data_IF_659031442061
#
_entry.id   IF_659031442061
#
_cell.length_a   1.000
_cell.length_b   1.000
_cell.length_c   1.000
_cell.angle_alpha   90.00
_cell.angle_beta   90.00
_cell.angle_gamma   90.00
#
_symmetry.space_group_name_H-M   'P 1'
#
loop_
_entity.id
_entity.type
_entity.pdbx_description
1 polymer ?
#
# COMPACT_ATOMS: atom_id res chain seq x y z
N UNK A 1 -13.54 20.09 -33.01
CA UNK A 1 -14.07 18.93 -32.32
C UNK A 1 -12.80 18.18 -31.51
N UNK A 2 -12.47 18.49 -30.57
CA UNK A 2 -11.81 17.58 -29.52
C UNK A 2 -12.44 16.11 -29.23
N UNK A 3 -11.80 15.09 -29.41
CA UNK A 3 -11.86 13.92 -29.57
C UNK A 3 -12.80 13.67 -27.76
N UNK A 4 -13.59 12.90 -28.05
CA UNK A 4 -14.26 12.97 -26.28
C UNK A 4 -13.67 12.16 -25.64
N UNK A 5 -12.63 11.36 -25.92
CA UNK A 5 -11.83 10.88 -24.76
C UNK A 5 -10.83 11.74 -23.73
N UNK A 6 -11.06 13.18 -24.20
CA UNK A 6 -10.16 14.20 -23.77
C UNK A 6 -11.04 15.00 -22.51
N UNK A 7 -12.53 14.86 -22.83
CA UNK A 7 -13.44 15.51 -21.95
C UNK A 7 -13.02 15.23 -20.60
N UNK A 8 -12.80 14.27 -20.14
CA UNK A 8 -12.98 14.23 -18.33
C UNK A 8 -11.21 14.65 -17.88
N UNK A 9 -10.37 14.74 -18.52
CA UNK A 9 -9.50 15.89 -18.02
C UNK A 9 -9.81 16.68 -18.51
N UNK A 10 -9.67 17.54 -19.33
CA UNK A 10 -10.27 18.89 -19.27
C UNK A 10 -11.62 19.27 -18.40
N UNK A 11 -12.38 18.70 -18.30
CA UNK A 11 -13.07 19.20 -16.24
C UNK A 11 -12.25 18.85 -15.19
N UNK A 12 -11.25 17.80 -15.12
CA UNK A 12 -10.43 18.27 -14.26
C UNK A 12 -9.53 19.30 -13.94
N UNK A 13 -8.57 19.03 -15.17
CA UNK A 13 -8.00 20.17 -15.23
C UNK A 13 -8.62 21.51 -14.98
N UNK A 14 -9.80 22.02 -15.21
CA UNK A 14 -10.68 23.23 -15.06
C UNK A 14 -11.12 23.46 -13.29
N UNK A 15 -11.41 21.87 -12.89
CA UNK A 15 -11.96 22.34 -11.66
C UNK A 15 -10.47 22.46 -10.33
N UNK A 16 -9.35 22.16 -11.05
CA UNK A 16 -8.20 22.54 -10.67
C UNK A 16 -8.10 23.62 -10.79
N UNK A 17 -7.76 24.25 -11.80
CA UNK A 17 -7.84 25.69 -12.16
C UNK A 17 -8.54 26.59 -10.97
N UNK A 18 -9.83 25.92 -11.34
CA UNK A 18 -11.10 26.95 -10.49
C UNK A 18 -10.61 27.04 -9.15
N UNK A 19 -10.15 26.05 -8.15
CA UNK A 19 -9.87 25.42 -6.58
C UNK A 19 -8.26 25.83 -6.30
N UNK A 20 -7.78 26.83 -7.51
CA UNK A 20 -6.02 27.19 -7.04
C UNK A 20 -6.52 28.09 -5.95
N UNK A 21 -5.94 28.25 -5.29
CA UNK A 21 -6.26 29.46 -3.97
C UNK A 21 -5.79 30.60 -4.39
N UNK A 22 -5.78 31.94 -4.85
CA UNK A 22 -5.13 33.19 -5.23
C UNK A 22 -3.54 32.72 -4.67
N UNK A 23 -2.71 33.42 -5.63
CA UNK A 23 -1.41 33.53 -5.58
C UNK A 23 -1.01 34.55 -4.54
N UNK A 24 -1.03 33.95 -3.38
CA UNK A 24 -0.22 35.22 -2.03
C UNK A 24 1.34 35.34 -2.62
N UNK A 25 1.79 36.39 -2.37
CA UNK A 25 3.08 36.61 -2.02
C UNK A 25 3.95 36.04 -0.75
N UNK A 26 4.82 34.85 -0.77
CA UNK A 26 5.47 34.47 0.06
C UNK A 26 6.22 35.62 0.77
N UNK A 27 5.65 35.85 2.28
CA UNK A 27 6.83 36.41 3.04
C UNK A 27 7.64 35.51 4.01
N UNK A 28 9.13 35.13 3.69
CA UNK A 28 9.86 34.71 4.36
C UNK A 28 9.44 35.09 5.94
N UNK A 29 9.00 33.82 6.46
CA UNK A 29 9.02 33.52 7.54
C UNK A 29 9.99 32.56 8.29
N UNK A 30 11.19 33.60 8.95
CA UNK A 30 12.39 32.44 9.38
C UNK A 30 12.29 31.64 10.53
N UNK A 31 12.05 30.62 10.78
CA UNK A 31 11.58 29.18 11.53
C UNK A 31 12.93 29.38 12.77
N UNK A 32 13.00 30.05 13.45
CA UNK A 32 13.77 30.13 14.55
C UNK A 32 13.88 28.30 15.50
N UNK A 33 15.40 27.86 15.27
CA UNK A 33 15.90 26.63 15.94
C UNK A 33 15.45 26.68 17.29
N UNK A 34 14.32 26.27 17.85
CA UNK A 34 14.46 25.80 19.26
C UNK A 34 14.73 24.37 19.80
N UNK A 35 15.40 23.91 20.39
CA UNK A 35 15.78 22.81 20.46
C UNK A 35 14.45 21.82 21.61
N UNK A 36 13.92 21.33 21.29
CA UNK A 36 12.80 20.13 22.13
C UNK A 36 13.95 18.92 22.54
N UNK A 37 13.99 19.05 24.12
CA UNK A 37 14.35 18.47 24.83
C UNK A 37 13.99 17.06 25.31
N UNK A 38 14.76 16.57 24.45
CA UNK A 38 14.40 14.80 25.15
C UNK A 38 13.18 14.50 26.18
N UNK A 39 12.22 13.71 25.79
CA UNK A 39 11.32 13.23 26.77
C UNK A 39 11.32 11.56 27.17
N UNK A 40 11.79 11.78 27.84
CA UNK A 40 12.67 10.00 28.26
C UNK A 40 10.92 8.59 27.58
N UNK A 41 11.50 7.87 27.12
CA UNK A 41 10.93 6.60 26.58
C UNK A 41 10.35 5.91 28.10
N UNK A 42 8.84 6.38 28.28
CA UNK A 42 8.39 4.95 29.53
C UNK A 42 8.23 3.75 28.23
N UNK A 43 9.36 2.65 28.51
CA UNK A 43 9.12 1.67 27.75
C UNK A 43 8.33 0.65 28.51
N UNK A 44 6.77 0.71 27.66
CA UNK A 44 5.64 -0.01 27.86
C UNK A 44 6.28 -1.29 27.83
N UNK A 45 5.82 -2.63 28.53
CA UNK A 45 6.22 -4.02 28.53
C UNK A 45 5.87 -4.49 27.07
N UNK A 46 6.72 -5.27 26.71
CA UNK A 46 6.73 -5.54 25.26
C UNK A 46 5.13 -6.41 25.31
N UNK A 47 4.63 -6.25 23.84
CA UNK A 47 2.87 -7.02 23.81
C UNK A 47 3.48 -8.40 23.68
N UNK A 48 2.56 -9.39 24.27
CA UNK A 48 2.98 -10.54 24.39
C UNK A 48 3.23 -11.27 22.86
N UNK A 49 3.81 -12.19 22.07
CA UNK A 49 3.46 -12.44 20.93
C UNK A 49 2.49 -13.06 20.58
N UNK A 50 1.56 -12.61 19.08
CA UNK A 50 0.56 -13.21 19.31
C UNK A 50 0.25 -14.72 18.86
N UNK A 51 -0.79 -14.59 19.78
CA UNK A 51 -1.03 -16.79 19.80
C UNK A 51 -1.55 -16.95 17.94
N UNK A 52 -0.94 -18.55 17.65
CA UNK A 52 -1.25 -18.51 16.35
C UNK A 52 -2.86 -18.28 16.32
N UNK A 53 -3.15 -17.71 14.61
CA UNK A 53 -4.42 -17.76 14.49
C UNK A 53 -5.44 -19.00 14.79
N UNK A 54 -6.98 -18.07 15.47
CA UNK A 54 -7.80 -19.58 15.58
C UNK A 54 -8.58 -19.99 14.47
N UNK A 55 -8.87 -21.50 14.40
CA UNK A 55 -9.41 -21.74 13.24
C UNK A 55 -10.12 -21.17 12.28
N UNK A 56 -10.93 -19.74 13.37
CA UNK A 56 -12.03 -18.91 12.66
C UNK A 56 -12.05 -17.46 12.24
N UNK A 57 -10.14 -17.26 12.60
CA UNK A 57 -10.12 -15.66 12.57
C UNK A 57 -9.77 -15.17 10.96
N UNK A 58 -10.57 -14.25 9.92
CA UNK A 58 -10.20 -14.00 8.84
C UNK A 58 -9.04 -13.00 9.02
N UNK A 59 -8.18 -12.81 7.60
CA UNK A 59 -7.77 -11.67 7.36
C UNK A 59 -7.83 -11.41 6.33
N UNK A 60 -8.33 -10.02 5.78
CA UNK A 60 -8.87 -8.71 5.06
C UNK A 60 -7.49 -7.92 4.94
N UNK A 61 -6.83 -8.22 3.50
CA UNK A 61 -5.97 -6.99 3.21
C UNK A 61 -6.71 -5.69 3.18
N UNK A 62 -6.51 -4.75 3.06
CA UNK A 62 -6.68 -3.36 3.08
C UNK A 62 -5.69 -2.58 2.48
N UNK A 63 -5.56 -1.98 0.98
CA UNK A 63 -4.87 -1.37 0.64
C UNK A 63 -5.16 -0.14 -0.62
N UNK A 64 -4.24 0.81 -0.57
CA UNK A 64 -3.94 1.78 -1.78
C UNK A 64 -4.35 1.59 -3.51
N UNK A 65 -4.07 1.81 -4.15
CA UNK A 65 -3.59 1.52 -5.77
C UNK A 65 -2.72 1.85 -6.08
N UNK A 66 -2.35 3.41 -5.99
CA UNK A 66 -1.55 3.73 -6.72
C UNK A 66 -0.17 4.26 -6.04
N UNK A 67 0.75 3.43 -6.58
CA UNK A 67 2.43 3.59 -5.66
C UNK A 67 1.87 2.27 -4.50
N UNK A 68 0.79 1.36 -4.44
CA UNK A 68 0.74 0.60 -3.45
C UNK A 68 0.84 -0.66 -4.65
N UNK A 69 -0.60 -1.02 -5.33
CA UNK A 69 -0.53 -1.92 -6.29
C UNK A 69 -0.54 -1.65 -7.80
N UNK A 70 -0.29 -0.62 -8.04
CA UNK A 70 0.55 -0.42 -9.53
C UNK A 70 1.72 0.83 -9.17
N UNK A 71 2.36 1.10 -10.30
CA UNK A 71 3.03 2.36 -9.99
C UNK A 71 2.01 3.68 -10.70
N UNK A 72 2.01 4.97 -10.33
CA UNK A 72 1.69 6.23 -11.17
C UNK A 72 2.86 6.74 -11.94
N UNK A 73 3.89 5.74 -11.74
CA UNK A 73 4.64 6.24 -12.96
C UNK A 73 5.26 7.83 -12.64
N UNK A 74 4.80 8.40 -11.63
CA UNK A 74 5.52 9.71 -11.15
C UNK A 74 5.00 10.86 -12.16
N UNK A 75 3.27 10.89 -12.20
CA UNK A 75 3.43 12.09 -13.38
C UNK A 75 3.05 13.11 -12.36
N UNK A 76 3.46 13.96 -12.97
CA UNK A 76 3.29 15.92 -12.38
C UNK A 76 3.14 16.83 -13.45
N UNK A 77 2.35 17.51 -12.66
CA UNK A 77 0.81 18.81 -13.63
C UNK A 77 1.43 19.68 -13.09
N UNK A 78 2.83 21.04 -13.24
CA UNK A 78 3.52 21.90 -12.47
C UNK A 78 4.23 20.85 -11.26
N UNK A 79 3.85 21.51 -10.54
CA UNK A 79 4.91 20.98 -9.26
C UNK A 79 3.51 19.94 -8.10
N UNK A 80 2.29 19.50 -8.62
CA UNK A 80 1.18 18.89 -8.61
C UNK A 80 1.55 17.21 -8.76
N UNK A 81 1.79 16.30 -7.84
CA UNK A 81 1.94 15.37 -8.80
C UNK A 81 0.48 14.58 -8.76
N UNK A 82 0.08 13.91 -9.77
CA UNK A 82 -0.93 13.38 -9.97
C UNK A 82 -1.24 11.82 -10.13
N UNK A 83 -1.75 11.23 -8.65
CA UNK A 83 -1.77 10.17 -7.96
C UNK A 83 -0.59 9.48 -7.36
N UNK A 84 0.71 9.85 -7.78
CA UNK A 84 1.94 9.27 -6.72
C UNK A 84 3.48 9.92 -7.03
N UNK A 85 3.82 9.31 -6.53
CA UNK A 85 5.28 9.56 -6.53
C UNK A 85 6.64 8.70 -7.34
N UNK A 86 6.19 7.45 -7.76
CA UNK A 86 7.42 6.28 -7.94
C UNK A 86 7.51 6.53 -9.75
N UNK A 87 8.82 6.81 -10.04
CA UNK A 87 9.31 6.38 -11.33
C UNK A 87 10.05 5.34 -11.78
N UNK A 88 10.19 4.44 -10.57
CA UNK A 88 10.87 3.52 -10.95
C UNK A 88 10.12 2.22 -12.07
N UNK A 89 8.72 2.15 -12.32
CA UNK A 89 7.76 1.46 -13.12
C UNK A 89 7.20 2.83 -13.94
N UNK A 90 7.00 1.98 -15.36
CA UNK A 90 5.99 2.97 -15.86
C UNK A 90 4.54 2.96 -15.49
N UNK A 91 3.93 4.08 -15.63
CA UNK A 91 2.28 4.07 -15.64
C UNK A 91 1.88 3.28 -15.78
N UNK A 92 1.15 2.54 -14.77
CA UNK A 92 -0.09 1.49 -14.80
C UNK A 92 0.08 0.05 -14.52
N UNK A 93 1.72 0.05 -14.34
CA UNK A 93 2.33 -1.20 -14.33
C UNK A 93 2.13 -1.56 -12.73
N UNK A 94 1.39 -2.95 -12.85
CA UNK A 94 0.89 -3.54 -11.65
C UNK A 94 2.33 -3.68 -11.21
N UNK A 95 3.12 -3.61 -9.38
CA UNK A 95 3.89 -4.19 -8.95
C UNK A 95 3.93 -6.02 -8.82
N UNK A 96 5.58 -6.47 -9.30
CA UNK A 96 5.77 -7.51 -9.06
C UNK A 96 5.70 -8.25 -7.94
N UNK A 97 4.38 -9.20 -7.85
CA UNK A 97 4.20 -10.51 -7.28
C UNK A 97 3.05 -9.85 -6.17
N UNK A 98 2.60 -9.05 -6.20
CA UNK A 98 1.55 -7.58 -5.29
C UNK A 98 0.29 -8.48 -4.97
N UNK A 99 -0.08 -9.54 -5.97
CA UNK A 99 -1.71 -10.13 -5.70
C UNK A 99 -0.99 -11.18 -5.28
N UNK A 100 -0.06 -11.58 -5.76
CA UNK A 100 0.05 -13.40 -4.58
C UNK A 100 0.53 -12.70 -3.33
N UNK A 101 1.33 -11.76 -3.43
CA UNK A 101 1.52 -11.49 -1.46
C UNK A 101 0.44 -10.94 -0.87
N UNK A 102 -0.90 -10.21 -1.42
CA UNK A 102 -2.08 -10.13 -0.85
C UNK A 102 -2.71 -11.46 -0.32
N UNK A 103 -2.74 -12.41 -1.53
CA UNK A 103 -3.38 -13.69 -0.99
C UNK A 103 -3.05 -14.85 -0.19
N UNK A 104 -1.81 -14.44 0.17
CA UNK A 104 -0.86 -15.02 0.98
C UNK A 104 -0.87 -14.78 2.13
N UNK A 105 -1.13 -13.59 2.92
CA UNK A 105 -1.40 -12.87 3.81
C UNK A 105 -2.47 -13.53 4.33
N UNK A 106 -4.10 -13.44 3.46
CA UNK A 106 -5.14 -13.86 4.10
C UNK A 106 -5.54 -15.39 3.77
N UNK A 107 -4.56 -15.99 3.37
CA UNK A 107 -4.45 -17.64 3.54
C UNK A 107 -3.92 -18.16 4.64
N UNK A 108 -2.95 -17.67 5.35
CA UNK A 108 -2.12 -17.58 6.79
C UNK A 108 -3.11 -17.75 7.85
N UNK A 109 -3.79 -16.90 7.34
CA UNK A 109 -5.17 -16.75 8.37
C UNK A 109 -5.62 -17.79 8.82
N UNK A 110 -6.90 -17.79 7.26
CA UNK A 110 -7.96 -19.24 6.76
C UNK A 110 -8.67 -18.95 5.17
N UNK A 111 -9.82 -18.71 5.15
CA UNK A 111 -10.35 -18.59 3.75
C UNK A 111 -9.89 -16.95 3.67
N UNK A 112 -9.20 -16.92 2.11
CA UNK A 112 -8.71 -15.60 2.05
C UNK A 112 -10.09 -14.86 1.50
N UNK A 113 -10.30 -13.57 2.32
CA UNK A 113 -11.26 -12.88 1.70
C UNK A 113 -10.65 -11.79 0.52
N UNK A 114 -11.03 -10.96 0.26
CA UNK A 114 -10.89 -10.24 -1.30
C UNK A 114 -10.57 -9.22 -0.23
N UNK A 115 -9.03 -8.26 -0.96
CA UNK A 115 -8.47 -6.96 -0.50
C UNK A 115 -9.64 -6.00 -0.65
N UNK A 116 -9.97 -5.13 0.23
CA UNK A 116 -10.78 -4.23 -0.05
C UNK A 116 -9.77 -2.92 -0.05
N UNK A 117 -10.08 -2.07 -1.13
CA UNK A 117 -9.90 -0.97 -1.25
C UNK A 117 -10.08 0.43 -0.52
N UNK A 118 -8.54 1.45 0.14
CA UNK A 118 -9.25 2.34 0.93
C UNK A 118 -8.24 3.49 -0.19
N UNK A 119 -9.29 3.91 -0.93
CA UNK A 119 -8.75 5.12 -1.70
C UNK A 119 -8.96 6.65 -1.39
N UNK A 120 -8.50 7.44 -1.58
CA UNK A 120 -8.78 8.85 -1.39
C UNK A 120 -9.47 9.51 -2.68
N UNK A 121 -9.46 8.64 -3.71
CA UNK A 121 -10.03 9.27 -5.13
C UNK A 121 -11.84 9.34 -5.08
N UNK A 122 -11.92 10.97 -5.64
CA UNK A 122 -13.59 11.07 -5.13
C UNK A 122 -14.40 10.24 -6.20
N UNK A 123 -15.83 10.25 -5.16
CA UNK A 123 -16.39 9.33 -5.17
C UNK A 123 -17.61 9.92 -6.61
N UNK A 124 -17.85 11.30 -6.88
CA UNK A 124 -18.30 11.82 -7.71
C UNK A 124 -17.58 11.82 -9.07
N UNK A 125 -16.08 10.85 -8.83
CA UNK A 125 -15.57 10.63 -10.24
C UNK A 125 -15.73 9.29 -10.50
N UNK A 126 -16.33 8.50 -9.60
CA UNK A 126 -16.76 6.97 -9.56
C UNK A 126 -16.64 6.41 -11.09
N UNK A 127 -17.62 7.20 -12.04
CA UNK A 127 -17.82 6.96 -13.34
C UNK A 127 -16.58 6.95 -14.15
N UNK A 128 -15.45 7.62 -13.71
CA UNK A 128 -14.99 7.61 -14.69
C UNK A 128 -13.16 7.12 -14.23
N UNK A 129 -13.60 6.89 -12.65
CA UNK A 129 -12.32 6.13 -11.97
C UNK A 129 -12.49 5.10 -11.77
N UNK A 130 -14.03 4.07 -11.62
CA UNK A 130 -14.01 2.86 -11.36
C UNK A 130 -12.91 1.75 -11.49
N UNK A 131 -12.71 1.04 -11.00
CA UNK A 131 -11.74 0.13 -11.13
C UNK A 131 -12.99 -0.84 -11.76
N UNK A 132 -12.35 -0.88 -13.35
CA UNK A 132 -13.15 -1.41 -14.10
C UNK A 132 -12.82 -3.52 -13.95
N UNK A 133 -13.86 -4.42 -14.36
CA UNK A 133 -13.31 -5.46 -14.42
C UNK A 133 -12.13 -6.11 -15.41
N UNK A 134 -12.24 -5.27 -16.03
CA UNK A 134 -10.90 -5.42 -17.04
C UNK A 134 -9.89 -4.41 -17.22
N UNK A 135 -10.15 -3.90 -16.26
CA UNK A 135 -8.62 -3.46 -15.69
C UNK A 135 -7.23 -4.56 -15.62
N UNK A 136 -6.13 -3.74 -15.31
CA UNK A 136 -5.24 -4.49 -15.53
C UNK A 136 -5.06 -5.41 -13.39
N UNK A 137 -5.37 -4.23 -13.00
CA UNK A 137 -5.77 -4.68 -11.64
C UNK A 137 -6.58 -5.79 -11.40
N UNK A 138 -7.88 -5.57 -11.97
CA UNK A 138 -8.71 -6.55 -11.48
C UNK A 138 -8.74 -8.29 -12.23
N UNK A 139 -8.13 -8.40 -13.60
CA UNK A 139 -7.10 -9.06 -14.60
C UNK A 139 -6.33 -9.99 -13.68
N UNK A 140 -5.10 -8.99 -13.16
CA UNK A 140 -4.23 -9.99 -12.59
C UNK A 140 -4.66 -10.44 -11.48
N UNK A 141 -4.96 -10.05 -10.20
CA UNK A 141 -5.74 -10.67 -8.98
C UNK A 141 -6.84 -11.79 -9.03
N UNK A 142 -7.54 -11.47 -10.61
CA UNK A 142 -8.41 -12.62 -10.48
C UNK A 142 -7.93 -13.86 -11.03
N UNK A 143 -6.48 -13.98 -11.92
CA UNK A 143 -5.62 -14.56 -12.09
C UNK A 143 -4.69 -15.39 -11.43
N UNK A 144 -4.10 -14.78 -10.22
CA UNK A 144 -3.85 -15.23 -9.30
C UNK A 144 -4.89 -16.16 -8.17
N UNK A 145 -5.72 -15.68 -8.29
CA UNK A 145 -6.83 -16.38 -7.73
C UNK A 145 -7.24 -17.81 -8.00
N UNK A 146 -7.65 -17.54 -9.45
CA UNK A 146 -7.65 -19.02 -10.61
C UNK A 146 -6.38 -19.69 -10.14
N UNK A 147 -5.11 -19.37 -10.27
CA UNK A 147 -3.75 -20.21 -10.49
C UNK A 147 -3.74 -21.12 -9.43
N UNK A 148 -4.24 -20.29 -7.55
CA UNK A 148 -4.78 -20.98 -6.52
C UNK A 148 -5.52 -21.39 -6.32
N UNK A 149 -6.50 -21.84 -7.05
CA UNK A 149 -7.97 -22.53 -6.98
C UNK A 149 -8.72 -21.98 -6.31
N UNK A 150 -8.62 -20.48 -6.03
CA UNK A 150 -9.26 -20.19 -4.73
C UNK A 150 -9.97 -19.15 -5.92
N UNK A 151 -11.49 -19.74 -5.68
CA UNK A 151 -12.67 -19.37 -6.72
C UNK A 151 -13.10 -17.92 -6.88
N UNK A 152 -13.39 -17.30 -7.47
CA UNK A 152 -14.03 -15.65 -7.02
C UNK A 152 -13.03 -15.06 -6.30
N UNK A 153 -11.94 -15.00 -6.18
CA UNK A 153 -10.75 -13.85 -5.13
C UNK A 153 -10.13 -13.03 -6.51
N UNK A 154 -10.38 -11.94 -6.05
CA UNK A 154 -10.18 -10.74 -6.70
C UNK A 154 -10.48 -9.69 -6.10
N UNK A 155 -10.00 -8.13 -6.58
CA UNK A 155 -10.24 -6.97 -6.05
C UNK A 155 -11.69 -6.97 -5.45
N UNK A 156 -12.05 -6.68 -4.15
CA UNK A 156 -12.98 -6.54 -3.54
C UNK A 156 -13.69 -4.72 -3.46
N UNK A 157 -14.46 -4.42 -2.31
CA UNK A 157 -14.75 -3.58 -2.29
C UNK A 157 -13.98 -2.32 -2.23
N UNK A 158 -14.40 -1.03 -3.09
CA UNK A 158 -13.63 -0.02 -2.94
C UNK A 158 -14.24 0.91 -2.36
N UNK A 159 -13.88 1.41 -1.29
CA UNK A 159 -13.99 2.55 -0.48
C UNK A 159 -13.87 4.11 -0.91
N UNK A 160 -14.52 4.65 -1.83
CA UNK A 160 -13.80 6.43 -2.40
C UNK A 160 -13.76 7.17 -0.87
N UNK A 161 -13.63 8.25 -1.11
CA UNK A 161 -13.73 9.68 -0.61
C UNK A 161 -14.31 10.54 -1.66
N UNK A 162 -14.89 11.87 -1.13
CA UNK A 162 -15.31 12.80 -1.77
C UNK A 162 -14.17 13.71 -2.35
N UNK A 163 -14.90 14.64 -3.60
CA UNK A 163 -14.50 15.56 -4.81
C UNK A 163 -13.99 16.80 -4.00
N UNK A 164 -14.55 17.42 -3.01
CA UNK A 164 -13.91 18.55 -2.40
C UNK A 164 -12.39 18.74 -1.62
N UNK A 165 -12.86 17.10 -1.38
CA UNK A 165 -11.72 16.51 -0.34
C UNK A 165 -10.65 15.68 -0.94
N UNK A 166 -10.65 15.62 -2.28
CA UNK A 166 -9.16 15.10 -3.40
C UNK A 166 -8.80 16.08 -3.21
N UNK A 167 -9.01 17.66 -3.56
CA UNK A 167 -8.61 18.81 -3.58
C UNK A 167 -7.33 19.25 -2.16
N UNK A 168 -8.10 18.82 -1.51
CA UNK A 168 -7.35 19.15 -0.04
C UNK A 168 -6.32 18.10 0.03
N UNK A 169 -4.80 17.80 -0.32
CA UNK A 169 -4.41 16.82 0.26
C UNK A 169 -4.06 16.95 1.40
N UNK A 170 -4.48 17.76 2.60
CA UNK A 170 -3.54 17.67 3.69
C UNK A 170 -4.06 16.40 4.30
N UNK A 171 -5.54 15.97 4.31
CA UNK A 171 -6.91 15.10 5.07
C UNK A 171 -6.70 13.94 4.51
N UNK A 172 -5.82 13.55 3.49
CA UNK A 172 -6.42 12.06 2.59
C UNK A 172 -5.78 11.35 3.76
N UNK A 173 -5.01 10.36 4.46
CA UNK A 173 -4.57 9.88 5.51
C UNK A 173 -5.72 9.63 6.34
N UNK A 174 -6.29 11.10 6.91
CA UNK A 174 -7.52 10.71 7.95
C UNK A 174 -8.57 10.33 7.37
N UNK A 175 -8.78 10.76 5.95
CA UNK A 175 -10.08 9.68 5.44
C UNK A 175 -10.02 8.46 5.27
N UNK A 176 -8.44 8.33 5.06
CA UNK A 176 -8.23 6.09 4.56
C UNK A 176 -8.53 5.92 6.18
N UNK A 177 -8.28 6.33 7.20
CA UNK A 177 -8.72 6.13 8.59
C UNK A 177 -9.90 6.14 8.53
N UNK A 178 -10.99 6.99 8.07
CA UNK A 178 -12.62 7.17 8.45
C UNK A 178 -12.94 5.98 7.42
N UNK A 179 -11.95 5.65 6.26
CA UNK A 179 -13.19 4.90 5.61
C UNK A 179 -12.76 3.45 5.84
N UNK A 180 -11.91 2.62 6.89
CA UNK A 180 -11.60 1.81 7.65
C UNK A 180 -12.28 1.95 8.42
N UNK A 181 -13.08 2.86 9.66
CA UNK A 181 -13.91 2.75 10.76
C UNK A 181 -15.01 2.91 9.68
N UNK A 182 -15.22 2.80 8.62
CA UNK A 182 -16.86 2.80 7.60
C UNK A 182 -16.78 1.88 7.68
N UNK A 183 -15.89 0.97 7.31
CA UNK A 183 -15.52 -0.29 7.12
C UNK A 183 -15.43 -1.53 8.40
N UNK A 184 -15.16 -1.16 9.59
CA UNK A 184 -15.48 -1.80 10.62
C UNK A 184 -16.62 -2.09 11.20
N UNK A 185 -17.64 -0.73 11.00
CA UNK A 185 -18.65 -0.53 10.98
C UNK A 185 -19.73 -1.97 10.46
N UNK A 186 -19.23 -2.04 9.07
CA UNK A 186 -19.93 -3.03 7.65
C UNK A 186 -19.79 -4.20 8.32
N UNK A 187 -18.57 -4.54 9.13
CA UNK A 187 -18.29 -6.36 9.32
C UNK A 187 -19.62 -6.74 9.97
N UNK A 188 -19.82 -8.01 9.07
CA UNK A 188 -21.26 -9.18 9.62
C UNK A 188 -20.02 -10.31 9.54
N UNK A 189 -18.99 -10.47 9.46
CA UNK A 189 -18.59 -11.83 9.51
C UNK A 189 -17.80 -11.58 11.22
N UNK A 190 -17.79 -12.77 12.09
CA UNK A 190 -17.02 -12.37 13.43
C UNK A 190 -15.49 -12.24 13.21
N UNK A 191 -14.70 -12.01 13.99
CA UNK A 191 -13.29 -11.76 14.40
C UNK A 191 -12.78 -12.13 12.81
N UNK A 192 -12.64 -10.97 12.00
CA UNK A 192 -11.82 -10.08 10.79
C UNK A 192 -10.26 -9.31 11.34
N UNK A 193 -9.42 -9.76 11.09
CA UNK A 193 -8.30 -8.80 11.60
C UNK A 193 -7.90 -8.69 9.97
N UNK A 194 -7.02 -7.13 10.82
CA UNK A 194 -6.74 -6.63 8.94
C UNK A 194 -5.40 -6.20 8.71
N UNK A 195 -4.57 -6.64 7.72
CA UNK A 195 -3.80 -6.32 7.32
C UNK A 195 -3.49 -5.09 6.75
N UNK A 196 -2.52 -3.86 6.83
CA UNK A 196 -2.64 -2.42 5.31
C UNK A 196 -1.83 -2.19 4.71
N UNK A 197 -1.79 -1.96 3.51
CA UNK A 197 -0.72 -2.34 2.52
C UNK A 197 -0.79 -0.93 1.96
N UNK A 198 0.04 0.21 1.82
CA UNK A 198 0.29 1.61 1.57
C UNK A 198 1.08 1.97 0.54
N UNK A 199 1.80 3.13 0.65
CA UNK A 199 3.00 3.43 0.49
C UNK A 199 3.59 4.52 1.15
N UNK A 200 4.71 5.27 1.10
CA UNK A 200 5.49 5.86 1.76
C UNK A 200 5.24 7.74 1.27
N UNK A 201 4.97 7.93 -0.38
CA UNK A 201 4.73 8.99 -1.10
C UNK A 201 3.47 9.54 -0.60
N UNK A 202 2.28 9.01 -0.33
CA UNK A 202 1.26 10.00 0.42
C UNK A 202 1.14 10.04 1.51
N UNK A 203 -0.36 10.05 2.17
CA UNK A 203 -0.40 9.80 3.53
C UNK A 203 -1.45 8.52 4.37
N UNK A 204 -0.32 7.39 3.71
CA UNK A 204 -0.44 6.03 3.83
C UNK A 204 0.01 5.68 5.34
N UNK A 205 0.86 6.29 5.52
CA UNK A 205 1.99 6.03 6.68
C UNK A 205 1.23 6.56 7.77
N UNK A 206 0.35 8.06 7.73
CA UNK A 206 -0.34 8.49 8.40
C UNK A 206 -1.57 7.78 8.90
N UNK A 207 -2.41 7.33 7.66
CA UNK A 207 -3.74 6.16 8.29
C UNK A 207 -3.07 5.12 8.53
N UNK A 208 -2.20 3.97 8.13
CA UNK A 208 -1.38 2.99 8.79
C UNK A 208 -1.23 3.41 10.43
N UNK A 209 -0.42 4.63 10.56
CA UNK A 209 -0.40 4.79 11.86
C UNK A 209 -1.30 5.20 13.15
N UNK A 210 -2.25 5.65 12.38
CA UNK A 210 -3.83 5.77 13.35
C UNK A 210 -4.78 4.45 13.07
N UNK A 211 -4.83 3.30 12.26
CA UNK A 211 -5.11 2.33 12.36
C UNK A 211 -4.59 1.64 13.47
N UNK A 212 -3.34 1.79 13.77
CA UNK A 212 -2.40 0.88 14.44
C UNK A 212 -2.69 1.43 15.85
N UNK A 213 -3.03 2.80 16.24
CA UNK A 213 -3.32 3.28 17.50
C UNK A 213 -4.31 2.83 18.25
N UNK A 214 -5.57 3.36 16.81
CA UNK A 214 -6.68 3.57 17.67
C UNK A 214 -7.16 1.87 17.37
N UNK A 215 -7.28 0.90 16.69
CA UNK A 215 -7.52 -0.53 16.65
C UNK A 215 -6.25 -1.29 17.11
N UNK A 216 -4.91 -1.36 17.53
CA UNK A 216 -4.06 -2.49 17.27
C UNK A 216 -4.65 -4.16 17.56
N UNK A 217 -6.19 -4.03 18.21
CA UNK A 217 -6.28 -5.70 18.36
C UNK A 217 -7.02 -6.06 16.98
N UNK A 218 -7.23 -5.05 16.03
CA UNK A 218 -7.72 -5.62 14.87
C UNK A 218 -6.65 -5.51 13.83
N UNK A 219 -5.78 -4.90 13.72
CA UNK A 219 -4.82 -4.56 12.49
C UNK A 219 -3.55 -5.50 13.22
N UNK A 220 -3.15 -6.08 12.30
CA UNK A 220 -1.72 -7.26 12.65
C UNK A 220 -0.78 -6.84 11.93
N UNK A 221 -0.85 -5.76 11.29
CA UNK A 221 0.52 -4.99 10.41
C UNK A 221 0.32 -3.70 9.60
N UNK A 222 1.27 -3.45 9.57
CA UNK A 222 0.98 -1.99 8.22
C UNK A 222 2.09 -2.57 6.98
N UNK A 223 2.37 -2.77 5.91
CA UNK A 223 3.28 -2.63 4.99
C UNK A 223 3.29 -1.24 4.09
N UNK A 224 4.19 -0.71 4.14
CA UNK A 224 4.63 1.03 3.44
C UNK A 224 5.90 0.52 2.17
N UNK A 225 5.42 0.50 0.61
CA UNK A 225 5.95 0.14 -0.01
C UNK A 225 6.87 1.72 -0.72
N UNK A 226 7.92 1.60 0.09
CA UNK A 226 8.83 2.74 -0.30
C UNK A 226 9.05 3.14 -1.57
N UNK A 227 8.53 4.46 -2.09
CA UNK A 227 8.65 5.14 -2.96
C UNK A 227 9.27 6.29 -2.57
N UNK A 228 10.14 6.59 -3.90
CA UNK A 228 10.88 7.83 -3.89
C UNK A 228 11.36 8.21 -4.84
N UNK A 229 11.83 9.51 -5.23
CA UNK A 229 12.54 10.09 -6.94
C UNK A 229 13.80 9.38 -6.91
N UNK A 230 14.46 9.23 -5.17
CA UNK A 230 15.87 9.07 -5.88
C UNK A 230 16.13 7.20 -4.69
N UNK A 231 17.30 6.91 -5.30
CA UNK A 231 17.54 5.07 -4.95
C UNK A 231 17.99 5.96 -3.16
N UNK A 232 18.40 6.98 -3.03
CA UNK A 232 18.53 7.30 -1.38
C UNK A 232 17.85 7.68 -0.72
N UNK A 233 16.64 8.38 -1.29
CA UNK A 233 15.72 8.34 -0.50
C UNK A 233 14.93 7.09 0.27
N UNK A 234 14.80 5.90 -0.94
CA UNK A 234 14.35 4.88 -0.52
C UNK A 234 15.06 3.69 0.42
N UNK A 235 16.48 4.12 -0.18
CA UNK A 235 17.27 2.91 1.00
C UNK A 235 17.22 3.87 2.74
N UNK A 236 17.13 5.17 2.88
CA UNK A 236 17.06 6.00 4.05
C UNK A 236 15.84 5.68 4.36
N UNK A 237 14.92 4.91 3.77
CA UNK A 237 13.15 4.92 4.04
C UNK A 237 13.22 2.98 4.63
N UNK A 238 14.20 2.43 4.16
CA UNK A 238 13.56 1.34 4.39
C UNK A 238 14.07 0.33 5.50
N UNK A 239 14.65 0.94 6.15
CA UNK A 239 15.28 0.55 7.49
C UNK A 239 14.12 1.56 8.58
N UNK A 240 13.56 2.28 8.74
CA UNK A 240 12.69 2.72 9.18
C UNK A 240 11.05 1.82 9.73
N UNK A 241 11.72 0.61 10.15
CA UNK A 241 10.66 -0.64 10.61
C UNK A 241 10.39 -0.07 11.99
N UNK A 242 9.36 -0.05 12.60
CA UNK A 242 9.35 0.28 13.90
C UNK A 242 7.24 -0.60 14.51
N UNK A 243 7.60 -0.81 15.92
CA UNK A 243 6.47 -1.00 16.28
C UNK A 243 5.67 -0.19 16.87
N UNK A 244 4.39 -0.42 17.04
CA UNK A 244 3.30 0.46 17.35
C UNK A 244 2.54 0.05 17.92
N UNK A 245 2.24 0.33 18.96
CA UNK A 245 1.07 -0.84 20.50
C UNK A 245 1.59 -2.15 20.04
N UNK A 246 2.84 -3.09 20.07
CA UNK A 246 2.58 -4.12 19.67
C UNK A 246 2.41 -4.82 18.27
N UNK A 247 2.44 -3.91 17.06
CA UNK A 247 2.06 -4.31 15.72
C UNK A 247 3.14 -3.36 14.75
N UNK A 248 3.72 -4.70 14.25
CA UNK A 248 4.87 -4.18 13.20
C UNK A 248 4.32 -3.08 11.87
N UNK A 249 4.89 -1.83 11.87
CA UNK A 249 5.46 -1.39 10.43
C UNK A 249 6.11 -1.58 9.57
N UNK A 250 6.52 -2.19 8.56
CA UNK A 250 7.31 -2.81 7.80
C UNK A 250 7.29 -1.96 6.47
N UNK A 251 8.67 -1.11 6.29
CA UNK A 251 8.90 -0.04 5.00
C UNK A 251 9.58 -1.74 3.86
N UNK A 252 9.35 -1.56 2.65
CA UNK A 252 9.72 -2.64 1.69
C UNK A 252 9.50 -2.31 0.63
N UNK A 253 10.79 -2.74 -0.51
CA UNK A 253 10.94 -1.93 -1.73
C UNK A 253 10.36 -3.08 -3.19
N UNK A 254 10.62 -3.94 -2.40
CA UNK A 254 9.82 -4.88 -3.67
C UNK A 254 8.75 -5.48 -2.52
N UNK A 255 8.06 -6.41 -3.41
CA UNK A 255 6.99 -7.60 -2.96
C UNK A 255 7.48 -8.76 -2.23
N UNK A 256 8.62 -9.38 -2.62
CA UNK A 256 9.71 -10.00 -2.02
C UNK A 256 10.27 -9.44 -0.46
N UNK A 257 10.48 -8.39 -0.03
CA UNK A 257 11.02 -8.14 0.43
C UNK A 257 9.59 -7.95 1.80
N UNK A 258 8.30 -7.69 0.90
CA UNK A 258 7.35 -7.73 2.11
C UNK A 258 6.98 -8.83 2.63
N UNK A 259 7.05 -9.93 1.46
CA UNK A 259 7.08 -11.64 1.92
C UNK A 259 7.98 -11.81 3.32
N UNK A 260 9.60 -11.62 2.69
CA UNK A 260 10.00 -12.07 3.82
C UNK A 260 9.73 -10.82 5.26
N UNK A 261 9.72 -10.05 5.23
CA UNK A 261 9.07 -9.21 6.59
C UNK A 261 7.82 -9.37 7.47
N UNK A 262 6.94 -10.59 6.25
CA UNK A 262 5.55 -10.68 6.89
C UNK A 262 6.28 -12.16 7.43
N UNK A 263 6.23 -13.21 6.94
CA UNK A 263 6.95 -14.23 7.73
C UNK A 263 7.88 -13.84 8.64
N UNK A 264 8.71 -13.09 9.29
CA UNK A 264 9.46 -12.90 10.25
C UNK A 264 8.33 -11.93 11.84
N UNK A 265 7.38 -11.85 11.09
CA UNK A 265 6.42 -11.25 12.14
C UNK A 265 5.23 -12.04 12.26
N UNK A 266 5.17 -13.77 11.91
CA UNK A 266 4.41 -14.55 11.46
C UNK A 266 2.77 -14.29 10.89
N UNK A 267 2.63 -13.34 10.22
CA UNK A 267 1.61 -12.90 8.66
C UNK A 267 1.83 -13.93 7.54
N UNK A 268 3.03 -14.47 7.28
CA UNK A 268 2.90 -15.33 6.15
C UNK A 268 3.92 -16.89 6.35
N UNK A 269 3.52 -17.77 6.06
CA UNK A 269 4.35 -18.93 6.15
C UNK A 269 5.52 -18.86 5.11
N UNK A 270 6.39 -20.06 5.66
CA UNK A 270 7.47 -20.48 4.32
C UNK A 270 7.50 -20.38 3.34
N UNK A 271 6.13 -21.67 2.81
CA UNK A 271 5.70 -21.61 1.49
C UNK A 271 4.97 -20.73 1.14
N UNK A 272 4.39 -19.59 1.49
CA UNK A 272 3.80 -18.16 0.80
C UNK A 272 4.96 -17.41 0.39
N UNK A 273 5.88 -17.14 1.10
CA UNK A 273 7.16 -16.78 0.86
C UNK A 273 7.55 -16.81 -0.43
N UNK A 274 8.19 -18.24 -0.87
CA UNK A 274 8.28 -18.84 -1.88
C UNK A 274 7.63 -18.86 -2.81
N UNK A 275 5.97 -18.65 -2.81
CA UNK A 275 5.72 -18.45 -4.17
C UNK A 275 5.62 -16.81 -4.48
N UNK A 276 5.38 -15.96 -3.78
CA UNK A 276 5.75 -14.54 -3.72
C UNK A 276 6.65 -14.45 -4.43
N UNK A 277 8.37 -14.57 -3.74
CA UNK A 277 9.35 -14.71 -4.83
C UNK A 277 9.28 -15.17 -6.39
N UNK A 278 8.96 -16.47 -6.14
CA UNK A 278 8.54 -17.32 -7.76
C UNK A 278 7.60 -16.41 -8.56
N UNK A 279 6.54 -15.43 -7.93
CA UNK A 279 5.65 -14.59 -8.67
C UNK A 279 6.16 -13.41 -8.98
N UNK A 280 7.43 -13.10 -8.18
CA UNK A 280 7.77 -12.02 -8.79
C UNK A 280 8.83 -11.87 -9.78
N UNK A 281 9.60 -12.99 -9.54
CA UNK A 281 10.59 -12.90 -10.98
C UNK A 281 9.61 -14.02 -12.22
N UNK A 282 8.50 -14.25 -12.17
CA UNK A 282 7.61 -14.73 -13.36
C UNK A 282 7.32 -13.24 -13.82
N UNK A 283 7.07 -12.07 -12.74
CA UNK A 283 6.30 -10.86 -13.91
C UNK A 283 7.12 -10.09 -13.85
N UNK A 284 8.22 -9.82 -13.29
CA UNK A 284 9.30 -9.54 -13.97
C UNK A 284 10.17 -9.31 -15.45
N UNK A 285 9.90 -11.15 -15.48
CA UNK A 285 10.45 -11.68 -17.23
C UNK A 285 9.03 -11.30 -17.93
N UNK A 286 8.03 -11.39 -17.75
CA UNK A 286 6.96 -10.71 -18.50
C UNK A 286 6.72 -9.45 -18.61
N UNK A 287 7.38 -8.88 -18.06
CA UNK A 287 7.65 -7.04 -17.86
C UNK A 287 9.00 -6.95 -18.94
N UNK A 288 9.38 -8.13 -19.45
CA UNK A 288 10.71 -7.70 -20.05
C UNK A 288 12.28 -6.96 -19.57
N UNK A 289 12.03 -7.01 -18.12
CA UNK A 289 13.09 -6.19 -17.22
C UNK A 289 14.65 -7.05 -17.60
N UNK A 290 15.53 -5.99 -18.22
CA UNK A 290 16.94 -6.74 -18.25
C UNK A 290 17.53 -7.34 -16.89
N UNK A 291 18.05 -8.34 -16.44
CA UNK A 291 18.80 -8.92 -15.58
C UNK A 291 19.69 -8.08 -14.86
N UNK A 292 19.84 -6.67 -15.90
CA UNK A 292 21.01 -6.19 -14.75
C UNK A 292 20.35 -4.88 -14.43
N UNK A 293 19.09 -4.91 -14.66
CA UNK A 293 18.11 -3.34 -14.05
C UNK A 293 18.54 -3.62 -12.48
N UNK A 294 18.26 -2.48 -11.46
CA UNK A 294 18.07 -2.29 -10.34
C UNK A 294 16.90 -3.14 -9.79
N UNK A 295 15.90 -3.40 -10.35
CA UNK A 295 14.80 -3.70 -9.77
C UNK A 295 15.05 -5.61 -9.50
N UNK A 296 15.75 -6.11 -10.23
CA UNK A 296 16.47 -7.18 -10.16
C UNK A 296 17.61 -7.75 -9.15
N UNK A 297 18.84 -6.80 -9.00
CA UNK A 297 19.30 -6.51 -7.80
C UNK A 297 18.39 -6.37 -6.32
N UNK A 298 17.22 -5.74 -5.97
CA UNK A 298 16.52 -5.58 -4.94
C UNK A 298 15.90 -7.06 -4.84
N UNK A 299 15.66 -7.79 -5.87
CA UNK A 299 15.05 -8.80 -5.34
C UNK A 299 15.72 -9.67 -4.59
N UNK A 300 17.05 -9.68 -5.79
CA UNK A 300 17.77 -10.92 -5.30
C UNK A 300 18.94 -10.82 -3.96
N UNK A 301 18.75 -9.65 -3.60
CA UNK A 301 19.48 -8.79 -2.05
C UNK A 301 18.22 -9.57 -1.20
N UNK A 302 16.86 -9.24 -1.43
CA UNK A 302 15.93 -10.00 -0.60
C UNK A 302 15.65 -11.14 -0.43
N UNK A 303 16.04 -12.10 -1.31
CA UNK A 303 15.66 -13.02 -1.31
C UNK A 303 16.82 -14.09 -0.84
N UNK A 304 18.35 -13.03 -0.52
CA UNK A 304 19.17 -13.20 -0.43
C UNK A 304 19.19 -13.68 1.20
N UNK A 305 18.46 -12.85 1.72
CA UNK A 305 18.48 -12.38 3.14
C UNK A 305 17.20 -13.69 3.22
N UNK A 306 16.50 -13.61 2.73
CA UNK A 306 15.51 -14.96 3.02
C UNK A 306 16.25 -16.49 2.98
N UNK A 307 16.84 -16.50 2.37
CA UNK A 307 17.84 -18.27 2.14
C UNK A 307 18.12 -18.17 3.52
N UNK A 308 18.92 -16.64 4.07
CA UNK A 308 20.24 -16.88 5.38
C UNK A 308 19.09 -17.10 6.35
N UNK A 309 17.93 -16.38 5.98
CA UNK A 309 16.79 -17.18 7.51
C UNK A 309 16.73 -18.15 7.71
N UNK A 310 16.12 -19.14 6.51
CA UNK A 310 15.90 -20.49 6.17
C UNK A 310 17.22 -21.47 6.42
N UNK A 311 17.67 -21.08 6.56
CA UNK A 311 18.76 -21.96 6.74
C UNK A 311 19.64 -21.95 8.29
N UNK A 312 18.95 -20.65 8.66
CA UNK A 312 19.10 -20.66 10.08
C UNK A 312 18.28 -20.75 11.80
N UNK A 313 17.00 -21.58 10.73
CA UNK A 313 15.71 -21.75 11.96
C UNK A 313 15.65 -23.28 11.11
#
# INVERSE_FOLDING_TARGET
>A
MLPHSLYPFFLILLLLLLLSPPTHQFQSIAFSTRHHHCLSSSQSPPAPPLPPPSPTSFLQVLTDIDDTLKSSGGLKVGEIALGGLDTQYQRGVVYPGVFTFILELSLHASSPLNPAVLTARAEELKLALELKPDSKICLKAGEVGRKRGVEGWGIGPVLYGSVVEWVNQVNKGFRKFKNFESLLSQESLPQISYVYLGDTGEYDSQAGLQMLRYYPEKVKGVFLHVVGESLREREMVRDEDMIVNGRPVMHFITYCGAAVKAYENGLMGRDGVERVIESVYEDLREMGVGEEDGRWRDVEREEGIWRFRVMNN
#
